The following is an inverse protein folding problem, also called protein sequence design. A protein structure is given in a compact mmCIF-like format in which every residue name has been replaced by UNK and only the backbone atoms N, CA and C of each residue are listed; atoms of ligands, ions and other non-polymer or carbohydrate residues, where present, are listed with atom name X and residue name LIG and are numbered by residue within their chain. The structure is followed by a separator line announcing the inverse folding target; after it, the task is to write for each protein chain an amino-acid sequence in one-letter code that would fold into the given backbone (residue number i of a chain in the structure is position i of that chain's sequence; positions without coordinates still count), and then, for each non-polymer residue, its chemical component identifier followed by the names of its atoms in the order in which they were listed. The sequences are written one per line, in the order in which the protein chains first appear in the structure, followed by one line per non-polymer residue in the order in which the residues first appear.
data_IF_737534797696
#
_entry.id   IF_737534797696
#
_cell.length_a   1.000
_cell.length_b   1.000
_cell.length_c   1.000
_cell.angle_alpha   90.00
_cell.angle_beta   90.00
_cell.angle_gamma   90.00
#
_symmetry.space_group_name_H-M   'P 1'
#
loop_
_entity.id
_entity.type
_entity.pdbx_description
1 polymer ?
#
# COMPACT_ATOMS: atom_id res chain seq x y z
N UNK A 1 12.40 -6.22 -3.87
CA UNK A 1 11.86 -6.53 -2.58
C UNK A 1 12.12 -6.89 -1.72
N UNK A 2 12.42 -7.53 -1.26
CA UNK A 2 12.74 -7.95 -0.08
C UNK A 2 12.79 -6.70 1.55
N UNK A 3 13.86 -6.20 1.14
CA UNK A 3 14.43 -4.98 1.45
C UNK A 3 12.85 -3.65 2.08
N UNK A 4 12.19 -3.79 0.50
CA UNK A 4 10.91 -2.99 0.92
C UNK A 4 10.07 -3.79 2.16
N UNK A 5 9.39 -5.10 1.50
CA UNK A 5 8.73 -6.00 2.50
C UNK A 5 9.17 -6.01 3.49
N UNK A 6 10.50 -5.70 4.00
CA UNK A 6 11.02 -5.79 5.71
C UNK A 6 10.91 -4.51 5.95
N UNK A 7 11.35 -3.33 5.59
CA UNK A 7 10.46 -2.21 5.83
C UNK A 7 9.49 -1.68 6.24
N UNK A 8 8.47 -2.50 5.41
CA UNK A 8 7.03 -2.26 5.76
C UNK A 8 6.59 -2.89 6.79
N UNK A 9 7.42 -4.23 7.00
CA UNK A 9 6.74 -4.80 8.39
C UNK A 9 7.60 -4.64 9.66
N UNK A 10 8.58 -4.06 9.43
CA UNK A 10 9.38 -3.60 10.97
C UNK A 10 8.27 -1.74 10.63
N UNK A 11 7.79 -1.53 10.37
CA UNK A 11 7.12 0.11 10.58
C UNK A 11 5.80 -0.15 9.77
N UNK A 12 5.00 -0.07 10.68
CA UNK A 12 3.50 -1.31 10.08
C UNK A 12 2.58 0.16 10.04
N UNK A 13 2.65 1.28 10.85
CA UNK A 13 1.78 2.47 10.82
C UNK A 13 2.49 3.34 9.63
N UNK A 14 1.91 2.67 8.13
CA UNK A 14 2.15 4.01 7.38
C UNK A 14 1.46 4.94 6.71
N UNK A 15 1.54 5.45 6.13
CA UNK A 15 0.70 6.50 5.50
C UNK A 15 0.29 6.73 3.91
N UNK A 16 -0.96 6.48 4.07
CA UNK A 16 -1.15 6.34 2.29
C UNK A 16 -1.91 7.47 1.74
N UNK A 17 -1.47 8.43 1.07
CA UNK A 17 -1.90 9.38 0.11
C UNK A 17 -2.46 9.50 -0.99
N UNK A 18 -3.88 9.80 -1.00
CA UNK A 18 -4.77 9.80 -2.56
C UNK A 18 -5.26 11.11 -2.51
N UNK A 19 -5.44 11.63 -4.23
CA UNK A 19 -6.03 12.64 -4.38
C UNK A 19 -7.63 12.26 -4.05
N UNK A 20 -8.27 13.35 -3.70
CA UNK A 20 -9.38 13.18 -3.03
C UNK A 20 -11.03 13.67 -4.20
N UNK A 21 -11.60 13.39 -4.08
CA UNK A 21 -12.76 13.33 -5.48
C UNK A 21 -13.13 14.60 -5.58
N UNK A 22 -12.73 15.95 -4.21
CA UNK A 22 -12.53 16.86 -4.12
C UNK A 22 -11.53 17.46 -5.23
N UNK A 23 -9.86 17.00 -5.24
CA UNK A 23 -9.49 17.30 -6.21
C UNK A 23 -7.95 17.11 -4.88
N UNK A 24 -8.27 17.48 -3.96
CA UNK A 24 -7.49 17.75 -2.82
C UNK A 24 -6.47 16.66 -1.90
N UNK A 25 -5.31 16.46 -1.69
CA UNK A 25 -4.65 15.77 -1.50
C UNK A 25 -5.09 15.41 -0.08
N UNK A 26 -5.54 14.18 0.24
CA UNK A 26 -5.94 13.46 1.44
C UNK A 26 -4.65 11.97 2.17
N UNK A 27 -4.46 12.05 3.18
CA UNK A 27 -3.44 11.08 3.95
C UNK A 27 -4.07 10.70 5.33
N UNK A 28 -4.01 9.75 5.49
CA UNK A 28 -4.64 8.89 6.79
C UNK A 28 -3.53 7.31 6.64
N UNK A 29 -3.69 6.85 7.82
CA UNK A 29 -3.05 5.63 8.32
C UNK A 29 -3.48 4.84 7.60
N UNK A 30 -2.58 3.75 7.31
CA UNK A 30 -2.97 2.97 6.11
C UNK A 30 -1.78 1.34 6.78
N UNK A 31 -1.84 -0.06 6.46
CA UNK A 31 -1.26 -0.65 7.12
C UNK A 31 -1.09 -1.47 5.55
N UNK A 32 -0.09 -1.78 5.23
CA UNK A 32 0.62 -2.87 4.73
C UNK A 32 0.39 -4.08 4.78
N UNK A 33 0.17 -5.55 3.94
CA UNK A 33 -0.73 -6.43 4.51
C UNK A 33 0.17 -8.00 4.47
N UNK A 34 0.82 -8.26 3.00
CA UNK A 34 1.17 -8.77 2.34
C UNK A 34 2.16 -8.84 1.07
N UNK A 35 3.12 -9.50 0.99
CA UNK A 35 3.64 -9.52 -0.95
C UNK A 35 3.68 -10.78 -0.69
N UNK A 36 2.92 -10.76 -2.63
CA UNK A 36 2.52 -12.25 -3.28
C UNK A 36 2.86 -12.25 -4.62
N UNK A 37 3.42 -13.17 -5.16
CA UNK A 37 3.26 -12.86 -6.63
C UNK A 37 4.07 -12.08 -6.91
N UNK A 38 5.10 -11.01 -6.44
CA UNK A 38 5.33 -9.92 -6.78
C UNK A 38 4.81 -8.42 -6.70
N UNK A 39 3.77 -8.48 -6.23
CA UNK A 39 2.36 -7.46 -5.47
C UNK A 39 2.68 -7.31 -3.99
N UNK A 40 2.78 -5.55 -4.02
CA UNK A 40 2.04 -5.40 -2.32
C UNK A 40 0.69 -5.37 -2.48
N UNK A 41 0.22 -5.46 -1.68
CA UNK A 41 -1.08 -6.24 -1.15
C UNK A 41 -1.84 -5.23 0.25
N UNK A 42 -2.99 -4.77 -0.07
CA UNK A 42 -3.45 -3.34 1.21
C UNK A 42 -4.92 -3.91 1.01
N UNK A 43 -5.58 -4.09 2.06
CA UNK A 43 -7.21 -3.80 2.68
C UNK A 43 -7.35 -2.49 2.80
N UNK A 44 -8.73 -2.56 2.34
CA UNK A 44 -10.06 -1.93 3.28
C UNK A 44 -11.28 -1.65 2.89
N UNK A 45 -12.47 -1.17 3.70
CA UNK A 45 -13.39 -1.28 3.26
C UNK A 45 -14.11 -0.66 2.00
N UNK A 46 -14.90 -0.78 1.33
CA UNK A 46 -15.84 -0.40 0.36
C UNK A 46 -16.56 1.20 0.64
N UNK A 47 -17.03 1.12 1.70
CA UNK A 47 -17.61 2.30 2.49
C UNK A 47 -16.81 3.83 2.49
N UNK A 48 -15.34 3.55 2.93
CA UNK A 48 -14.42 4.25 2.92
C UNK A 48 -14.55 5.70 2.46
N UNK A 49 -13.80 7.03 2.38
CA UNK A 49 -13.78 8.00 1.86
C UNK A 49 -12.22 7.51 0.54
N UNK A 50 -11.21 6.86 1.37
CA UNK A 50 -10.29 6.62 0.75
C UNK A 50 -10.47 5.82 -0.57
N UNK A 51 -11.76 4.66 -0.42
CA UNK A 51 -11.44 3.49 -1.42
C UNK A 51 -12.34 4.37 -2.73
N UNK A 52 -13.33 5.00 -2.09
CA UNK A 52 -14.38 5.89 -3.41
C UNK A 52 -13.15 6.77 -3.71
N UNK A 53 -12.18 7.44 -3.55
CA UNK A 53 -11.37 8.73 -3.75
C UNK A 53 -10.32 8.03 -4.67
N UNK A 54 -9.65 6.95 -4.29
CA UNK A 54 -8.97 5.59 -5.59
C UNK A 54 -10.29 5.05 -6.87
N UNK A 55 -11.02 4.62 -6.56
CA UNK A 55 -11.86 4.64 -7.59
C UNK A 55 -12.09 5.55 -8.77
N UNK A 56 -11.95 7.07 -8.43
CA UNK A 56 -11.75 7.93 -9.17
C UNK A 56 -10.41 8.65 -9.52
N UNK A 57 -8.96 8.48 -8.62
CA UNK A 57 -7.84 8.44 -9.09
C UNK A 57 -7.40 7.19 -8.13
N UNK A 58 -6.62 6.57 -8.97
CA UNK A 58 -5.59 5.32 -8.56
C UNK A 58 -4.74 5.34 -7.98
N UNK A 59 -3.77 6.51 -8.27
CA UNK A 59 -2.69 6.88 -8.30
C UNK A 59 -2.54 7.46 -6.34
N UNK A 60 -1.81 6.77 -5.86
CA UNK A 60 -1.45 6.80 -4.99
C UNK A 60 -0.12 6.55 -4.00
N UNK A 61 0.89 7.16 -3.22
CA UNK A 61 1.91 7.06 -2.66
C UNK A 61 1.71 6.87 -1.12
N UNK A 62 2.65 6.07 -0.62
CA UNK A 62 2.68 5.30 0.52
C UNK A 62 3.72 5.88 1.17
N UNK A 63 3.80 6.33 2.22
CA UNK A 63 5.75 6.56 3.40
C UNK A 63 5.25 6.51 4.70
N UNK A 64 6.84 5.89 5.16
CA UNK A 64 6.81 6.17 6.57
C UNK A 64 7.96 5.92 7.26
N UNK A 65 8.49 6.23 8.50
CA UNK A 65 9.97 6.48 8.31
C UNK A 65 10.30 5.44 10.06
N UNK A 66 11.40 5.35 9.72
CA UNK A 66 11.82 4.62 10.99
C UNK A 66 12.32 5.24 11.97
N UNK A 67 12.71 4.23 13.08
CA UNK A 67 12.78 5.00 14.22
C UNK A 67 14.50 5.17 14.41
N UNK A 68 15.02 4.72 13.51
CA UNK A 68 16.42 5.51 12.74
C UNK A 68 16.36 6.33 12.03
N UNK A 69 15.20 6.98 11.57
CA UNK A 69 15.28 7.71 10.44
C UNK A 69 15.64 7.45 9.45
N UNK A 70 15.56 6.57 8.92
CA UNK A 70 15.57 5.93 7.58
C UNK A 70 14.04 6.40 6.90
N UNK A 71 13.52 6.19 5.68
CA UNK A 71 12.39 6.57 5.18
C UNK A 71 11.93 5.48 3.63
N UNK A 72 10.69 5.45 3.94
CA UNK A 72 10.35 4.86 2.48
C UNK A 72 9.31 5.59 1.60
N UNK A 73 9.28 5.99 0.39
CA UNK A 73 8.40 6.40 -0.17
C UNK A 73 8.07 4.84 -1.61
N UNK A 74 6.69 5.07 -1.37
CA UNK A 74 6.32 3.94 -2.44
C UNK A 74 4.90 4.23 -3.28
N UNK A 75 5.35 4.63 -4.38
CA UNK A 75 3.86 4.79 -5.16
C UNK A 75 3.84 3.85 -6.41
N UNK A 76 2.32 4.17 -6.83
CA UNK A 76 1.92 3.34 -7.83
C UNK A 76 0.08 3.37 -8.35
N UNK A 77 0.00 2.56 -8.51
CA UNK A 77 -1.53 2.22 -9.04
C UNK A 77 -2.37 1.51 -8.15
N UNK A 78 -3.26 1.25 -7.45
CA UNK A 78 -4.01 1.05 -6.88
C UNK A 78 -5.07 -0.14 -7.30
N UNK A 79 -4.96 -1.35 -7.56
CA UNK A 79 -6.12 -2.26 -8.79
C UNK A 79 -6.67 -2.79 -7.95
N UNK A 80 -7.60 -2.84 -7.58
CA UNK A 80 -9.04 -3.53 -7.05
C UNK A 80 -8.90 -5.29 -7.19
N UNK A 81 -8.98 -6.14 -6.64
CA UNK A 81 -9.06 -7.80 -6.37
C UNK A 81 -10.68 -8.07 -6.04
N UNK A 82 -11.40 -8.47 -6.87
CA UNK A 82 -13.04 -8.29 -6.81
C UNK A 82 -12.96 -10.03 -6.15
N UNK A 83 -12.05 -10.88 -6.64
CA UNK A 83 -12.49 -12.15 -6.55
C UNK A 83 -11.59 -12.43 -5.01
N UNK A 84 -12.63 -12.51 -4.13
CA UNK A 84 -12.32 -13.28 -2.61
C UNK A 84 -12.16 -14.66 -2.52
N UNK A 85 -12.11 -15.49 -3.53
CA UNK A 85 -11.61 -16.84 -3.41
C UNK A 85 -10.00 -16.97 -4.13
N UNK A 86 -10.15 -16.02 -4.85
CA UNK A 86 -8.30 -16.23 -5.37
C UNK A 86 -7.43 -14.45 -4.77
N UNK A 87 -8.03 -14.08 -3.90
CA UNK A 87 -7.08 -13.37 -3.25
C UNK A 87 -6.21 -13.65 -2.37
N UNK A 88 -5.34 -13.03 -2.36
CA UNK A 88 -4.03 -13.74 -1.41
C UNK A 88 -4.52 -13.62 0.17
N UNK A 89 -5.00 -12.37 0.39
CA UNK A 89 -4.81 -11.48 1.91
C UNK A 89 -6.08 -12.40 2.52
N UNK A 90 -7.27 -13.25 1.86
CA UNK A 90 -8.47 -13.79 2.31
C UNK A 90 -7.95 -15.33 2.30
N UNK A 91 -7.13 -15.65 1.56
CA UNK A 91 -6.53 -16.68 1.77
C UNK A 91 -5.34 -16.96 2.74
N UNK A 92 -4.48 -16.07 3.37
CA UNK A 92 -3.34 -16.67 4.50
C UNK A 92 -4.36 -15.66 5.58
N UNK A 93 -4.61 -14.45 5.83
CA UNK A 93 -4.69 -13.99 6.76
C UNK A 93 -6.32 -13.09 7.48
N UNK A 94 -6.69 -13.24 6.58
CA UNK A 94 -8.24 -13.18 6.73
C UNK A 94 -9.66 -13.80 6.37
N UNK A 95 -9.98 -14.02 7.29
CA UNK A 95 -11.51 -15.41 6.63
C UNK A 95 -12.35 -14.40 6.99
N UNK A 96 -12.63 -13.55 5.23
CA UNK A 96 -13.43 -12.36 5.85
C UNK A 96 -14.11 -12.55 4.30
N UNK A 97 -14.45 -13.93 3.72
CA UNK A 97 -14.63 -14.36 2.00
C UNK A 97 -16.29 -13.38 2.53
N UNK A 98 -16.84 -13.79 3.86
CA UNK A 98 -18.04 -13.35 4.01
C UNK A 98 -18.74 -11.85 3.98
N UNK A 99 -17.49 -10.92 4.24
CA UNK A 99 -17.88 -9.50 4.47
C UNK A 99 -18.18 -8.90 3.42
N UNK A 100 -19.14 -8.39 3.34
CA UNK A 100 -19.50 -7.71 2.06
C UNK A 100 -19.21 -6.59 1.85
N UNK A 101 -18.55 -5.82 2.77
CA UNK A 101 -18.12 -4.35 2.37
C UNK A 101 -15.92 -4.36 1.99
N UNK A 102 -15.40 -5.70 2.46
CA UNK A 102 -14.44 -5.73 2.59
C UNK A 102 -13.77 -5.90 0.94
N UNK A 103 -12.13 -5.30 0.86
CA UNK A 103 -11.84 -5.05 -0.54
C UNK A 103 -10.03 -4.89 -0.25
N UNK A 104 -9.58 -5.55 -1.40
CA UNK A 104 -8.22 -5.48 -1.13
C UNK A 104 -7.83 -5.31 -2.87
N UNK A 105 -6.47 -4.83 -2.38
CA UNK A 105 -5.77 -4.72 -3.39
C UNK A 105 -4.38 -4.42 -4.05
N UNK A 106 -3.59 -4.08 -5.05
CA UNK A 106 -2.46 -4.17 -5.01
C UNK A 106 -1.84 -3.05 -5.58
N UNK A 107 -0.44 -2.31 -5.57
CA UNK A 107 -0.20 -1.45 -6.49
C UNK A 107 0.56 -2.42 -7.57
N UNK A 108 0.32 -1.68 -8.64
CA UNK A 108 0.56 -1.93 -9.96
C UNK A 108 1.53 -0.78 -10.41
N UNK A 109 2.32 -1.19 -11.28
CA UNK A 109 3.63 -0.13 -12.11
C UNK A 109 4.45 0.78 -10.27
N UNK A 110 4.04 0.15 -8.99
CA UNK A 110 4.93 0.20 -8.32
C UNK A 110 6.56 0.82 -8.41
N UNK A 111 7.15 1.63 -7.36
CA UNK A 111 8.46 1.99 -7.17
C UNK A 111 8.49 2.50 -5.85
N UNK A 112 9.19 1.95 -5.01
CA UNK A 112 10.19 2.10 -3.57
C UNK A 112 10.94 2.73 -3.66
N UNK A 113 11.46 4.18 -3.20
CA UNK A 113 12.40 4.44 -2.26
C UNK A 113 12.89 4.59 -1.36
N UNK A 114 13.66 4.05 -0.66
CA UNK A 114 14.31 3.93 0.55
C UNK A 114 15.91 4.68 0.42
N UNK A 115 15.47 5.53 1.53
CA UNK A 115 16.72 6.94 1.99
C UNK A 115 16.77 7.07 3.72
N UNK A 116 17.92 7.62 3.91
CA UNK A 116 18.04 8.04 5.38
C UNK A 116 19.34 9.36 5.20
N UNK A 117 19.42 10.16 6.17
CA UNK A 117 20.58 10.94 6.56
C UNK A 117 22.03 10.67 6.41
N UNK A 118 22.85 9.10 5.96
CA UNK A 118 23.70 8.88 5.50
C UNK A 118 24.98 9.57 5.06
N UNK A 119 23.98 10.19 3.84
CA UNK A 119 24.93 10.64 3.01
C UNK A 119 24.81 9.55 1.88
N UNK A 120 24.32 8.14 1.89
CA UNK A 120 24.47 7.08 0.93
C UNK A 120 23.41 7.64 -0.09
N UNK A 121 22.99 7.40 -1.34
CA UNK A 121 22.17 7.25 -2.28
C UNK A 121 21.59 6.57 -2.00
N UNK A 122 19.62 7.56 -2.53
CA UNK A 122 18.84 6.37 -2.27
C UNK A 122 18.72 5.48 -2.79
N UNK A 123 18.11 4.21 -2.62
CA UNK A 123 17.24 2.40 -3.03
C UNK A 123 16.09 2.91 -3.53
N UNK A 124 16.45 2.56 -5.19
CA UNK A 124 15.11 2.60 -5.74
C UNK A 124 15.13 1.20 -6.53
N UNK A 125 13.54 0.64 -6.01
CA UNK A 125 13.54 -0.96 -6.28
C UNK A 125 11.87 -0.54 -7.02
N UNK A 126 11.79 -1.37 -8.54
CA UNK A 126 10.81 -1.89 -8.66
C UNK A 126 9.73 -2.98 -7.73
N UNK A 127 8.66 -2.41 -8.08
CA UNK A 127 7.90 -3.52 -7.15
C UNK A 127 6.03 -4.02 -8.03
N UNK A 128 6.67 -4.33 -8.72
CA UNK A 128 5.19 -5.03 -9.73
C UNK A 128 4.34 -3.90 -10.93
#
# INVERSE_FOLDING_TARGET
MKEVVAFLQENPVQYLATVGRDGKAKCRPFMFCLEKDGKLWFCTNHTKDVYLDMQQNPYVELSVASSKYAWIRLHGKAVFENNCMANPIVKSQYQTADNPIFEVFYLADAEAVIADFSGNPPRTYTCG
#
